data_IF_786783264287
#
_entry.id   IF_786783264287
#
_cell.length_a   1.000
_cell.length_b   1.000
_cell.length_c   1.000
_cell.angle_alpha   90.00
_cell.angle_beta   90.00
_cell.angle_gamma   90.00
#
_symmetry.space_group_name_H-M   'P 1'
#
loop_
_entity.id
_entity.type
_entity.pdbx_description
1 polymer ?
#
# COMPACT_ATOMS: atom_id res chain seq x y z
N UNK A 1 -15.34 24.87 -19.44
CA UNK A 1 -14.43 25.08 -17.95
C UNK A 1 -15.10 24.46 -16.90
N UNK A 2 -16.44 24.61 -16.78
CA UNK A 2 -17.24 23.38 -15.95
C UNK A 2 -17.39 22.38 -15.71
N UNK A 3 -16.67 21.36 -16.87
CA UNK A 3 -16.67 19.90 -17.13
C UNK A 3 -15.06 19.52 -16.25
N UNK A 4 -14.56 21.24 -16.73
CA UNK A 4 -12.90 20.00 -16.15
C UNK A 4 -12.82 20.03 -14.67
N UNK A 5 -13.44 20.86 -13.65
CA UNK A 5 -13.69 21.24 -12.61
C UNK A 5 -14.41 19.83 -12.04
N UNK A 6 -15.41 19.54 -12.90
CA UNK A 6 -16.64 18.41 -12.27
C UNK A 6 -15.34 16.81 -12.18
N UNK A 7 -14.50 16.80 -13.50
CA UNK A 7 -13.89 15.62 -13.32
C UNK A 7 -12.61 15.18 -12.65
N UNK A 8 -12.12 16.58 -12.90
CA UNK A 8 -10.90 16.27 -11.64
C UNK A 8 -11.10 16.19 -9.90
N UNK A 9 -12.48 16.81 -9.66
CA UNK A 9 -13.08 16.54 -8.36
C UNK A 9 -13.35 15.00 -8.13
N UNK A 10 -14.13 14.32 -9.11
CA UNK A 10 -14.32 13.31 -9.27
C UNK A 10 -13.52 11.90 -9.22
N UNK A 11 -12.22 12.29 -9.92
CA UNK A 11 -11.19 11.22 -10.13
C UNK A 11 -10.49 11.18 -8.34
N UNK A 12 -10.46 13.12 -7.81
CA UNK A 12 -9.49 12.45 -6.71
C UNK A 12 -10.49 12.11 -5.71
N UNK A 13 -11.64 12.19 -5.33
CA UNK A 13 -13.02 11.44 -4.47
C UNK A 13 -12.80 10.03 -4.63
N UNK A 14 -12.54 9.29 -6.01
CA UNK A 14 -12.38 8.08 -6.58
C UNK A 14 -10.90 7.39 -6.31
N UNK A 15 -9.97 8.45 -6.09
CA UNK A 15 -8.49 8.18 -5.23
C UNK A 15 -9.06 7.49 -3.73
N UNK A 16 -9.50 8.39 -3.10
CA UNK A 16 -9.71 8.60 -2.01
C UNK A 16 -10.11 7.60 -1.63
N UNK A 17 -11.06 7.32 -2.22
CA UNK A 17 -12.15 5.87 -1.83
C UNK A 17 -11.26 4.87 -1.86
N UNK A 18 -10.02 4.58 -2.61
CA UNK A 18 -8.95 3.39 -3.54
C UNK A 18 -7.62 3.75 -2.36
N UNK A 19 -7.38 4.18 -1.50
CA UNK A 19 -6.61 4.33 -0.53
C UNK A 19 -6.02 3.05 -0.31
N UNK A 20 -4.86 3.28 -0.85
CA UNK A 20 -3.82 1.35 -0.27
C UNK A 20 -4.56 0.47 -1.08
N UNK A 21 -4.92 0.93 -2.57
CA UNK A 21 -5.98 -0.16 -3.16
C UNK A 21 -4.80 -0.70 -4.90
N UNK A 22 -4.80 -1.33 -5.41
CA UNK A 22 -4.53 -1.87 -6.75
C UNK A 22 -5.43 -1.41 -7.94
N UNK A 23 -6.29 -0.25 -8.08
CA UNK A 23 -7.39 -0.14 -8.34
C UNK A 23 -6.79 0.73 -10.03
N UNK A 24 -7.48 -0.27 -11.04
CA UNK A 24 -7.16 0.56 -12.47
C UNK A 24 -8.15 1.42 -12.54
N UNK A 25 -7.03 2.25 -13.72
CA UNK A 25 -7.87 3.39 -14.22
C UNK A 25 -9.27 2.82 -15.06
N UNK A 26 -9.24 1.87 -15.26
CA UNK A 26 -10.37 1.41 -15.89
C UNK A 26 -11.81 1.47 -15.01
N UNK A 27 -11.04 1.13 -13.87
CA UNK A 27 -12.22 0.62 -12.61
C UNK A 27 -12.49 2.22 -11.60
N UNK A 28 -11.27 3.15 -11.84
CA UNK A 28 -11.78 4.15 -11.46
C UNK A 28 -13.14 4.89 -12.73
N UNK A 29 -12.96 4.90 -13.89
CA UNK A 29 -13.80 5.43 -14.87
C UNK A 29 -15.35 4.60 -15.08
N UNK A 30 -15.25 3.47 -14.45
CA UNK A 30 -16.60 2.38 -13.89
C UNK A 30 -17.38 3.01 -13.09
N UNK A 31 -16.63 3.55 -11.55
CA UNK A 31 -16.54 3.90 -10.64
C UNK A 31 -17.76 5.61 -10.64
N UNK A 32 -16.63 6.28 -11.33
CA UNK A 32 -17.16 7.51 -11.79
C UNK A 32 -18.33 7.49 -12.36
N UNK A 33 -18.84 6.62 -13.55
CA UNK A 33 -19.58 6.95 -14.36
C UNK A 33 -20.67 6.55 -13.26
N UNK A 34 -20.51 5.60 -12.23
CA UNK A 34 -21.91 4.88 -12.28
C UNK A 34 -22.55 5.89 -10.85
N UNK A 35 -21.75 6.77 -10.19
CA UNK A 35 -21.73 7.38 -8.98
C UNK A 35 -22.22 8.94 -9.44
N UNK A 36 -20.79 9.55 -10.29
CA UNK A 36 -21.36 10.95 -10.94
C UNK A 36 -22.31 10.79 -12.05
N UNK A 37 -22.18 10.06 -13.14
CA UNK A 37 -23.18 9.77 -13.89
C UNK A 37 -21.94 10.92 -15.20
N UNK A 38 -21.03 10.96 -15.02
CA UNK A 38 -20.17 11.14 -16.01
C UNK A 38 -19.46 10.57 -16.85
N UNK A 39 -19.14 10.49 -18.23
CA UNK A 39 -18.04 9.69 -19.00
C UNK A 39 -16.84 10.22 -19.35
N UNK A 40 -16.09 10.02 -18.46
CA UNK A 40 -14.50 9.56 -18.64
C UNK A 40 -14.05 9.32 -19.78
N UNK A 41 -13.37 9.79 -20.62
CA UNK A 41 -12.23 8.80 -21.15
C UNK A 41 -10.95 8.10 -20.71
N UNK A 42 -10.81 7.96 -20.78
CA UNK A 42 -9.21 7.34 -20.25
C UNK A 42 -8.05 7.96 -20.52
N UNK A 43 -7.62 8.95 -21.48
CA UNK A 43 -6.67 10.04 -21.50
C UNK A 43 -6.82 10.40 -20.38
N UNK A 44 -8.21 11.22 -20.49
CA UNK A 44 -7.95 12.27 -19.48
C UNK A 44 -8.38 11.56 -18.26
N UNK A 45 -8.58 10.72 -17.62
CA UNK A 45 -7.88 10.01 -16.03
C UNK A 45 -6.26 10.02 -16.31
N UNK A 46 -5.94 9.42 -17.17
CA UNK A 46 -4.05 9.41 -17.22
C UNK A 46 -3.80 10.71 -16.89
N UNK A 47 -4.43 11.88 -17.88
CA UNK A 47 -3.69 13.27 -17.01
C UNK A 47 -3.68 13.95 -16.16
N UNK A 48 -4.87 13.38 -15.56
CA UNK A 48 -5.42 14.01 -14.35
C UNK A 48 -3.96 13.46 -13.66
N UNK A 49 -4.25 12.16 -13.50
CA UNK A 49 -3.11 11.51 -12.78
C UNK A 49 -2.07 11.97 -12.72
N UNK A 50 -1.53 12.11 -13.77
CA UNK A 50 0.16 12.32 -14.00
C UNK A 50 -0.19 14.07 -13.44
N UNK A 51 -1.10 14.62 -13.55
CA UNK A 51 -0.93 16.05 -13.00
C UNK A 51 -0.32 15.50 -11.25
N UNK A 52 -1.32 14.64 -10.97
CA UNK A 52 -1.42 14.73 -9.53
C UNK A 52 -0.21 14.22 -8.55
N UNK A 53 0.30 13.40 -9.67
CA UNK A 53 1.78 12.77 -8.92
C UNK A 53 3.22 14.02 -9.59
N UNK A 54 2.71 14.97 -10.41
CA UNK A 54 4.11 16.05 -10.64
C UNK A 54 3.84 16.80 -9.66
N UNK A 55 2.70 17.21 -9.07
CA UNK A 55 1.97 18.16 -8.13
C UNK A 55 2.32 17.55 -6.65
N UNK A 56 3.29 16.11 -6.57
CA UNK A 56 3.33 15.24 -5.43
C UNK A 56 2.13 15.27 -4.32
N UNK A 57 0.84 14.98 -4.82
CA UNK A 57 -0.85 14.81 -4.32
C UNK A 57 -0.73 13.20 -4.38
N UNK A 58 -0.18 12.71 -5.23
CA UNK A 58 -0.01 10.63 -5.41
C UNK A 58 1.32 10.57 -5.05
N UNK A 59 1.79 9.68 -4.68
CA UNK A 59 2.63 9.23 -4.52
C UNK A 59 2.41 7.41 -4.89
N UNK A 60 2.65 6.74 -5.67
CA UNK A 60 1.97 5.33 -5.67
C UNK A 60 2.81 4.33 -5.56
N UNK A 61 2.74 3.39 -4.83
CA UNK A 61 3.92 2.55 -4.50
C UNK A 61 3.74 1.53 -5.70
N UNK A 62 5.45 1.28 -5.84
CA UNK A 62 5.70 0.29 -7.30
C UNK A 62 5.26 -0.61 -7.23
N UNK A 63 4.95 -1.71 -7.99
CA UNK A 63 5.19 -3.27 -7.62
C UNK A 63 6.61 -3.68 -7.66
N UNK A 64 6.84 -5.06 -6.66
CA UNK A 64 8.12 -5.38 -6.26
C UNK A 64 8.55 -7.01 -7.19
N UNK A 65 8.77 -6.20 -8.53
CA UNK A 65 9.08 -7.12 -9.73
C UNK A 65 9.83 -7.96 -10.81
N UNK A 66 10.88 -6.98 -10.15
CA UNK A 66 11.94 -7.52 -11.41
C UNK A 66 13.29 -8.25 -10.82
N UNK A 67 12.98 -8.31 -9.62
CA UNK A 67 14.01 -9.03 -8.79
C UNK A 67 13.87 -10.48 -8.07
N UNK A 68 12.41 -10.89 -8.18
CA UNK A 68 12.40 -12.15 -7.81
C UNK A 68 11.87 -13.04 -9.31
N UNK A 69 12.94 -13.14 -9.64
CA UNK A 69 12.81 -14.08 -10.64
C UNK A 69 12.46 -15.14 -11.04
N UNK A 70 11.04 -15.47 -9.94
CA UNK A 70 10.60 -16.49 -9.21
C UNK A 70 9.32 -17.08 -10.55
N UNK A 71 9.33 -18.61 -10.58
CA UNK A 71 8.32 -19.29 -11.01
C UNK A 71 6.70 -18.18 -10.64
N UNK A 72 6.73 -17.49 -9.75
CA UNK A 72 5.81 -16.66 -9.08
C UNK A 72 5.64 -15.37 -10.17
N UNK A 73 4.24 -15.41 -10.89
CA UNK A 73 4.42 -14.05 -11.46
C UNK A 73 3.68 -13.04 -10.14
N UNK A 74 4.18 -12.40 -10.49
CA UNK A 74 3.80 -10.97 -9.99
C UNK A 74 2.97 -9.79 -10.56
N UNK A 75 1.76 -9.20 -9.97
CA UNK A 75 0.53 -8.42 -10.61
C UNK A 75 1.67 -6.89 -10.47
N UNK A 76 1.38 -6.45 -11.70
CA UNK A 76 2.23 -5.18 -12.22
C UNK A 76 1.57 -3.63 -11.47
N UNK A 77 0.51 -4.14 -11.37
CA UNK A 77 -0.28 -2.48 -10.88
C UNK A 77 0.05 -2.25 -9.41
N UNK A 78 0.62 -0.70 -10.32
CA UNK A 78 1.09 0.14 -8.49
C UNK A 78 -0.13 0.49 -7.70
N UNK A 79 -0.13 0.26 -6.22
CA UNK A 79 -0.79 0.55 -5.34
C UNK A 79 -1.20 2.01 -4.85
N UNK A 80 -2.43 2.41 -5.39
CA UNK A 80 -2.85 3.82 -5.20
C UNK A 80 -2.59 4.73 -3.60
N UNK A 81 -1.56 5.48 -3.82
CA UNK A 81 -1.44 6.51 -2.17
C UNK A 81 -1.64 7.65 -2.53
N UNK A 82 -2.20 8.28 -1.51
CA UNK A 82 -1.69 10.14 -1.69
C UNK A 82 -0.50 10.49 -0.86
N UNK A 83 0.38 11.27 -1.33
CA UNK A 83 1.42 11.38 -0.57
C UNK A 83 1.24 11.68 1.13
N UNK A 84 0.27 12.35 1.65
CA UNK A 84 0.02 12.10 2.31
C UNK A 84 -1.30 11.21 3.07
N UNK A 85 -1.97 10.61 4.23
CA UNK A 85 -3.40 10.08 4.15
C UNK A 85 -4.10 11.09 4.54
N UNK A 86 -3.56 11.97 5.24
CA UNK A 86 -4.82 13.23 5.49
C UNK A 86 -5.61 13.82 4.42
N UNK A 87 -4.90 13.84 3.28
CA UNK A 87 -5.38 14.32 1.89
C UNK A 87 -6.84 13.22 1.80
N UNK A 88 -6.60 12.11 1.90
CA UNK A 88 -7.28 11.17 1.73
C UNK A 88 -8.85 11.17 2.70
N UNK A 89 -8.21 11.57 4.13
CA UNK A 89 -9.69 11.82 5.17
C UNK A 89 -9.95 13.06 5.11
N UNK A 90 -9.11 14.02 4.25
CA UNK A 90 -10.10 15.75 3.97
C UNK A 90 -11.26 15.64 2.81
N UNK A 91 -10.89 14.56 1.87
CA UNK A 91 -11.79 14.18 1.14
C UNK A 91 -12.90 13.25 1.12
N UNK A 92 -12.42 12.47 2.21
CA UNK A 92 -13.60 11.22 2.36
C UNK A 92 -14.69 12.04 3.32
N UNK A 93 -14.33 13.66 3.97
CA UNK A 93 -14.53 14.28 5.14
C UNK A 93 -14.45 13.01 6.58
N UNK A 94 -13.72 12.64 6.66
CA UNK A 94 -13.29 11.29 7.58
C UNK A 94 -13.03 12.17 9.03
N UNK A 95 -13.93 12.21 9.94
CA UNK A 95 -13.63 12.08 11.31
C UNK A 95 -13.63 10.99 12.52
N UNK A 96 -12.52 11.11 13.37
CA UNK A 96 -12.50 9.66 14.39
C UNK A 96 -13.14 8.96 14.85
N UNK A 97 -14.82 9.99 15.13
CA UNK A 97 -15.89 9.27 15.54
C UNK A 97 -16.51 7.87 14.24
N UNK A 98 -16.22 8.65 12.94
CA UNK A 98 -16.43 7.80 11.75
C UNK A 98 -15.89 7.08 11.18
N UNK A 99 -14.80 6.89 11.81
CA UNK A 99 -13.25 6.14 11.72
C UNK A 99 -13.39 4.87 12.43
N UNK A 100 -13.68 5.12 13.39
CA UNK A 100 -13.94 4.27 14.70
C UNK A 100 -14.89 3.37 14.30
N UNK A 101 -16.00 3.74 13.90
CA UNK A 101 -17.56 3.23 13.30
C UNK A 101 -16.88 2.59 11.80
N UNK A 102 -16.00 2.60 11.17
CA UNK A 102 -15.67 2.36 10.04
C UNK A 102 -14.24 1.26 10.11
N UNK A 103 -13.74 0.62 10.77
CA UNK A 103 -12.68 0.66 10.57
C UNK A 103 -12.02 -0.60 9.71
N UNK A 104 -12.72 -0.54 8.48
CA UNK A 104 -11.90 -1.03 7.16
C UNK A 104 -11.15 0.21 6.32
N UNK A 105 -12.21 1.18 6.44
CA UNK A 105 -11.81 2.88 6.07
C UNK A 105 -10.41 2.71 6.85
N UNK A 106 -10.51 2.60 7.97
CA UNK A 106 -9.51 3.11 9.06
C UNK A 106 -8.13 2.25 8.64
N UNK A 107 -8.36 1.55 8.68
CA UNK A 107 -7.28 0.38 7.96
C UNK A 107 -6.96 0.81 7.08
N UNK A 108 -7.20 0.87 5.88
CA UNK A 108 -6.31 1.23 4.65
C UNK A 108 -5.41 3.20 5.08
N UNK A 109 -6.66 3.59 5.73
CA UNK A 109 -5.66 4.87 5.86
C UNK A 109 -4.41 4.95 7.16
N UNK A 110 -4.54 4.02 7.90
CA UNK A 110 -3.15 3.44 8.83
C UNK A 110 -2.73 2.87 7.45
N UNK A 111 -2.81 2.23 7.08
CA UNK A 111 -1.68 1.36 5.68
C UNK A 111 -1.26 2.05 5.03
N UNK A 112 -1.27 3.20 4.71
CA UNK A 112 -1.24 4.42 3.75
C UNK A 112 -0.32 5.06 5.04
N UNK A 113 -0.81 5.11 6.39
CA UNK A 113 0.26 6.42 7.12
C UNK A 113 1.32 5.38 6.95
N UNK A 114 1.49 4.02 7.65
CA UNK A 114 2.57 3.17 7.82
C UNK A 114 3.66 3.41 6.22
N UNK A 115 3.30 3.26 4.64
CA UNK A 115 3.93 3.14 4.08
C UNK A 115 4.41 4.29 3.92
N UNK A 116 3.62 5.92 3.86
CA UNK A 116 4.59 7.15 4.17
C UNK A 116 5.75 6.98 4.69
N UNK A 117 5.77 6.62 6.34
CA UNK A 117 6.73 6.68 7.17
C UNK A 117 7.47 5.44 7.07
N UNK A 118 7.18 4.44 6.59
CA UNK A 118 8.44 3.67 6.21
C UNK A 118 9.16 3.91 4.63
N UNK A 119 8.63 4.70 3.78
CA UNK A 119 9.17 5.35 2.49
C UNK A 119 9.69 6.42 2.84
N UNK A 120 9.87 7.20 4.21
CA UNK A 120 10.77 7.89 4.51
C UNK A 120 11.77 7.39 5.30
N UNK A 121 11.70 6.55 5.88
CA UNK A 121 12.86 5.81 6.25
C UNK A 121 13.92 5.19 5.38
N UNK A 122 12.88 4.38 4.69
CA UNK A 122 13.60 3.65 3.40
C UNK A 122 14.89 4.64 2.37
N UNK A 123 14.12 5.84 1.98
CA UNK A 123 14.62 6.71 1.55
C UNK A 123 16.32 6.87 2.49
N UNK A 124 16.10 7.11 3.68
CA UNK A 124 17.33 7.92 4.20
C UNK A 124 18.20 6.54 4.28
N UNK A 125 17.99 5.60 4.17
CA UNK A 125 18.79 4.65 3.91
C UNK A 125 19.17 4.08 2.67
N UNK A 126 18.84 4.74 1.27
CA UNK A 126 18.72 4.82 0.24
C UNK A 126 18.73 3.73 -0.54
N UNK A 127 17.57 2.91 0.20
CA UNK A 127 16.64 1.76 -0.07
C UNK A 127 15.04 2.20 -0.60
N UNK A 128 14.91 1.74 -1.61
CA UNK A 128 13.08 1.67 -2.23
C UNK A 128 12.28 1.06 -1.55
N UNK A 129 11.19 1.62 -1.49
CA UNK A 129 9.58 0.71 -1.26
C UNK A 129 8.71 0.22 -2.26
N UNK A 130 7.92 -0.54 -2.15
CA UNK A 130 7.60 -1.83 -3.05
C UNK A 130 6.29 -2.60 -2.37
N UNK A 131 5.79 -2.96 -2.76
CA UNK A 131 4.12 -3.72 -2.68
C UNK A 131 4.53 -5.02 -3.23
N UNK A 132 4.11 -5.78 -3.05
CA UNK A 132 4.00 -7.10 -3.61
C UNK A 132 2.84 -7.47 -3.64
N UNK A 133 2.31 -8.80 -4.98
CA UNK A 133 0.81 -9.26 -4.80
C UNK A 133 1.29 -9.99 -6.24
N UNK A 134 0.61 -11.60 -5.78
CA UNK A 134 0.77 -12.45 -6.92
C UNK A 134 -0.26 -12.29 -7.88
N UNK A 135 -0.66 -13.84 -8.25
CA UNK A 135 -2.09 -13.78 -9.05
C UNK A 135 -2.65 -14.57 -8.39
N UNK A 136 -2.39 -15.48 -7.26
CA UNK A 136 -3.23 -15.83 -6.10
C UNK A 136 -3.60 -15.03 -5.11
N UNK A 137 -3.33 -14.08 -5.22
CA UNK A 137 -4.21 -13.10 -4.27
C UNK A 137 -3.49 -13.08 -2.95
N UNK A 138 -1.80 -13.45 -3.03
CA UNK A 138 -1.20 -13.31 -1.98
C UNK A 138 -0.56 -12.09 -2.02
N UNK A 139 -0.12 -11.03 -0.87
CA UNK A 139 0.25 -10.27 -1.15
C UNK A 139 1.42 -9.55 0.37
N UNK A 140 1.81 -8.81 0.54
CA UNK A 140 2.66 -8.01 1.16
C UNK A 140 2.52 -6.85 1.09
N UNK A 141 2.36 -5.87 1.95
CA UNK A 141 1.98 -4.62 2.13
C UNK A 141 2.78 -3.58 2.15
N UNK A 142 4.54 -3.77 2.33
CA UNK A 142 5.39 -2.94 1.85
C UNK A 142 6.77 -3.96 1.69
N UNK A 143 7.23 -3.44 0.92
CA UNK A 143 8.39 -4.37 0.74
C UNK A 143 9.69 -3.46 0.55
N UNK A 144 10.81 -3.13 1.70
CA UNK A 144 12.16 -2.19 1.39
C UNK A 144 13.24 -3.18 1.05
N UNK A 145 13.54 -2.62 -0.26
CA UNK A 145 14.65 -3.00 -0.88
C UNK A 145 16.19 -2.37 -0.55
N UNK A 146 17.16 -2.58 -0.38
CA UNK A 146 18.20 -2.14 0.08
C UNK A 146 19.22 -1.91 -0.93
N UNK A 147 19.88 -1.21 -1.33
CA UNK A 147 21.41 -0.95 -2.30
C UNK A 147 21.79 -2.41 -2.12
N UNK A 148 22.20 -3.06 -2.03
CA UNK A 148 22.99 -4.17 -1.58
C UNK A 148 22.30 -5.58 -2.40
N UNK A 149 20.70 -5.22 -2.73
CA UNK A 149 19.77 -5.86 -2.93
C UNK A 149 18.97 -6.61 -1.73
N UNK A 150 19.68 -6.67 -0.42
CA UNK A 150 18.58 -7.78 0.88
C UNK A 150 17.18 -6.75 0.83
N UNK A 151 16.63 -7.32 1.18
CA UNK A 151 15.17 -6.92 1.14
C UNK A 151 14.35 -7.34 2.29
N UNK A 152 13.57 -6.79 2.62
CA UNK A 152 12.55 -6.84 4.07
C UNK A 152 11.13 -6.92 3.86
N UNK A 153 10.29 -7.53 4.50
CA UNK A 153 8.58 -7.55 4.16
C UNK A 153 8.25 -7.37 5.40
N UNK A 154 6.78 -6.40 4.78
CA UNK A 154 6.01 -6.02 6.27
C UNK A 154 4.85 -6.21 5.61
N UNK A 155 4.13 -6.94 6.54
CA UNK A 155 2.56 -6.40 6.75
C UNK A 155 2.41 -5.49 7.81
N UNK A 156 0.91 -4.64 7.44
CA UNK A 156 0.51 -3.77 7.81
C UNK A 156 -0.66 -3.77 8.38
N UNK A 157 -1.12 -4.12 10.09
CA UNK A 157 -2.17 -4.28 10.60
C UNK A 157 -2.65 -3.47 11.88
N UNK A 158 -4.07 -3.04 11.49
CA UNK A 158 -4.70 -1.96 12.84
C UNK A 158 -4.83 -3.10 13.96
N UNK A 159 -5.26 -4.15 13.57
CA UNK A 159 -5.79 -4.57 15.23
C UNK A 159 -4.31 -5.68 15.79
N UNK A 160 -4.32 -5.97 17.31
CA UNK A 160 -3.41 -6.76 17.38
C UNK A 160 -3.94 -8.46 17.25
N UNK A 161 -5.62 -8.42 17.23
CA UNK A 161 -6.08 -9.48 16.87
C UNK A 161 -5.32 -10.06 15.22
N UNK A 162 -4.68 -9.78 14.32
CA UNK A 162 -4.44 -9.70 13.00
C UNK A 162 -2.90 -9.96 12.94
N UNK A 163 -1.98 -10.01 13.82
CA UNK A 163 -0.55 -10.20 14.10
C UNK A 163 -0.45 -11.97 13.40
N UNK A 164 -1.09 -13.13 14.07
CA UNK A 164 -1.20 -14.39 13.86
C UNK A 164 -1.20 -14.91 12.34
N UNK A 165 -2.38 -14.14 11.32
CA UNK A 165 -3.01 -13.79 10.23
C UNK A 165 -1.98 -14.14 9.38
N UNK A 166 -1.33 -12.44 9.89
CA UNK A 166 -0.44 -11.38 8.59
C UNK A 166 1.15 -12.03 9.11
N UNK A 167 1.36 -12.86 10.37
CA UNK A 167 2.53 -13.32 10.36
C UNK A 167 2.71 -14.89 9.41
N UNK A 168 1.91 -15.47 9.61
CA UNK A 168 1.64 -16.74 8.82
C UNK A 168 1.39 -16.62 7.43
N UNK A 169 0.71 -15.17 6.66
CA UNK A 169 0.56 -15.03 5.28
C UNK A 169 2.16 -14.75 4.65
N UNK A 170 3.03 -14.01 5.62
CA UNK A 170 4.45 -13.43 5.51
C UNK A 170 5.36 -15.08 5.42
N UNK A 171 5.53 -15.78 6.40
CA UNK A 171 5.98 -17.08 6.23
C UNK A 171 5.61 -18.10 5.38
N UNK A 172 4.24 -18.14 4.67
CA UNK A 172 4.18 -18.45 3.84
C UNK A 172 4.50 -18.26 2.20
N UNK A 173 4.47 -17.14 1.80
CA UNK A 173 5.11 -16.31 0.77
C UNK A 173 6.95 -16.98 0.51
N UNK A 174 7.50 -16.59 1.89
CA UNK A 174 8.80 -16.84 2.23
C UNK A 174 9.31 -17.98 1.82
N UNK A 175 8.20 -19.16 2.19
CA UNK A 175 8.35 -20.45 1.66
C UNK A 175 8.28 -20.97 0.64
N UNK A 176 7.08 -20.41 -0.39
CA UNK A 176 7.34 -20.25 -1.26
C UNK A 176 8.15 -20.26 -2.22
N UNK A 177 9.03 -18.71 -2.49
CA UNK A 177 10.01 -18.33 -2.30
C UNK A 177 11.32 -19.15 -2.42
N UNK A 178 11.35 -19.42 -1.33
CA UNK A 178 12.72 -20.85 -0.97
C UNK A 178 12.17 -22.01 -1.85
N UNK A 179 11.43 -22.14 -2.42
CA UNK A 179 11.08 -23.30 -3.26
C UNK A 179 11.44 -22.74 -4.79
N UNK A 180 12.04 -21.82 -5.00
CA UNK A 180 12.23 -21.32 -6.01
C UNK A 180 13.88 -20.74 -6.35
N UNK A 181 15.08 -21.73 -7.14
CA UNK A 181 16.39 -22.10 -6.75
C UNK A 181 17.03 -20.66 -7.56
N UNK A 182 16.09 -19.66 -7.66
CA UNK A 182 16.66 -18.15 -8.23
C UNK A 182 16.08 -17.10 -6.91
N UNK A 183 14.72 -17.69 -6.01
CA UNK A 183 14.43 -16.92 -5.30
C UNK A 183 15.36 -16.25 -4.31
N UNK A 184 15.38 -14.90 -3.94
CA UNK A 184 15.85 -14.45 -2.77
C UNK A 184 14.75 -14.15 -1.32
N UNK A 185 15.26 -15.11 -0.56
CA UNK A 185 14.53 -14.14 0.91
C UNK A 185 14.60 -13.39 1.54
N UNK A 186 13.66 -12.92 2.27
CA UNK A 186 13.35 -11.92 2.78
C UNK A 186 14.35 -12.27 4.10
N UNK A 187 15.74 -10.84 4.40
CA UNK A 187 16.31 -10.77 5.07
C UNK A 187 15.42 -10.61 6.72
N UNK A 188 14.26 -10.28 6.93
CA UNK A 188 13.31 -9.65 7.82
C UNK A 188 12.10 -9.74 7.54
N UNK A 189 10.92 -10.21 8.15
CA UNK A 189 9.56 -10.45 8.26
C UNK A 189 9.52 -9.67 9.64
N UNK A 190 8.33 -8.65 9.43
CA UNK A 190 7.84 -7.76 10.25
C UNK A 190 6.52 -7.75 9.83
N UNK A 191 5.84 -7.52 11.23
CA UNK A 191 3.93 -7.21 11.46
C UNK A 191 4.14 -5.64 11.79
N UNK A 192 3.78 -4.37 11.12
CA UNK A 192 3.68 -3.66 11.74
C UNK A 192 2.01 -3.89 12.20
N UNK A 193 2.20 -2.92 13.21
CA UNK A 193 0.64 -3.18 14.61
C UNK A 193 0.22 -1.95 14.95
N UNK A 194 -1.29 -1.43 14.91
CA UNK A 194 -1.52 -0.01 14.90
C UNK A 194 -1.31 -0.25 16.49
N UNK A 195 -1.97 -1.49 17.34
CA UNK A 195 -2.63 -1.87 18.62
C UNK A 195 -1.58 -2.51 19.45
N UNK A 196 -0.35 -2.75 18.62
CA UNK A 196 1.22 -3.20 19.76
C UNK A 196 1.39 -2.70 20.77
N UNK A 197 1.47 -3.18 22.01
CA UNK A 197 2.19 -2.59 23.15
C UNK A 197 3.66 -1.84 23.03
N UNK A 198 4.30 -3.25 22.44
CA UNK A 198 6.04 -3.32 22.61
C UNK A 198 6.29 -3.77 21.17
N UNK A 199 7.54 -3.56 20.74
CA UNK A 199 8.13 -4.47 19.82
C UNK A 199 8.79 -5.60 20.20
N UNK A 200 8.53 -7.04 19.62
CA UNK A 200 8.91 -8.56 19.82
C UNK A 200 9.07 -8.89 18.78
N UNK A 201 10.06 -10.34 18.96
CA UNK A 201 10.33 -11.19 17.82
C UNK A 201 9.55 -12.55 18.09
N UNK A 202 8.13 -13.12 17.79
CA UNK A 202 8.10 -14.26 17.62
C UNK A 202 8.53 -15.33 17.62
N UNK A 203 8.30 -16.68 18.21
CA UNK A 203 9.03 -17.52 18.20
C UNK A 203 9.06 -18.05 16.59
N UNK A 204 8.68 -17.90 15.62
CA UNK A 204 8.55 -18.41 14.50
C UNK A 204 9.97 -17.39 13.82
N UNK A 205 9.96 -16.13 14.31
CA UNK A 205 11.42 -15.18 13.36
C UNK A 205 11.02 -14.11 13.04
N UNK A 206 9.44 -14.08 12.80
CA UNK A 206 8.43 -12.86 12.78
C UNK A 206 9.05 -11.69 13.55
N UNK A 207 9.02 -10.79 13.24
CA UNK A 207 8.72 -9.73 13.78
C UNK A 207 7.65 -8.68 14.44
N UNK A 208 7.44 -8.45 15.47
CA UNK A 208 6.02 -7.39 15.17
C UNK A 208 6.37 -6.33 16.29
N UNK A 209 6.24 -5.32 15.18
CA UNK A 209 6.76 -3.52 16.03
C UNK A 209 4.90 -2.75 15.84
N UNK A 210 5.22 -1.88 16.96
CA UNK A 210 4.23 -0.68 16.68
C UNK A 210 4.58 0.41 15.74
N UNK A 211 3.79 1.13 15.16
CA UNK A 211 4.30 2.18 14.21
C UNK A 211 5.43 3.42 15.14
N UNK A 212 4.63 3.08 16.50
CA UNK A 212 5.21 4.40 17.23
C UNK A 212 6.37 3.85 17.71
N UNK A 213 7.00 2.76 17.95
CA UNK A 213 8.50 2.58 17.48
C UNK A 213 9.72 2.52 16.98
N UNK A 214 8.73 2.55 15.43
CA UNK A 214 9.97 2.95 14.58
C UNK A 214 10.19 4.36 14.69
N UNK A 215 12.09 4.76 14.27
CA UNK A 215 12.44 5.93 14.47
C UNK A 215 13.56 6.14 13.62
N UNK A 216 13.78 7.01 12.78
CA UNK A 216 14.96 7.80 12.31
C UNK A 216 16.43 7.30 12.93
#
# INVERSE_FOLDING_TARGET
LRCLVGSEMCIRDRLARNESTTVTNKTLMKDIKAVDDEDIDGNTVAAYLDIFKRLFITDNQPPFSDRIRSSVRVKQAEKRHFSDPSLACALLKATPVGLLGDLETLGFLFEALCERDLRIYAEFFGASLYHYQDYKNQEIDAVIELPDGQWCAFEIKLGANQIDAAAENLLEIKKQISEDPKGKLPAVLCVLCGMANAAYQRPDGVFVVPITALRS
#
